data_IF_324379325012
#
_entry.id   IF_324379325012
#
_cell.length_a   1.000
_cell.length_b   1.000
_cell.length_c   1.000
_cell.angle_alpha   90.00
_cell.angle_beta   90.00
_cell.angle_gamma   90.00
#
_symmetry.space_group_name_H-M   'P 1'
#
loop_
_entity.id
_entity.type
_entity.pdbx_description
1 polymer ?
#
# COMPACT_ATOMS: atom_id res chain seq x y z
N UNK A 1 -14.28 6.81 -24.34
CA UNK A 1 -14.13 6.65 -23.24
C UNK A 1 -13.40 5.22 -22.40
N UNK A 2 -12.43 4.87 -22.69
CA UNK A 2 -11.67 3.66 -22.44
C UNK A 2 -11.95 3.75 -20.41
N UNK A 3 -12.39 2.13 -20.36
CA UNK A 3 -12.81 2.18 -18.99
C UNK A 3 -11.64 1.97 -18.23
N UNK A 4 -11.88 3.18 -17.28
CA UNK A 4 -10.32 3.33 -16.29
C UNK A 4 -10.15 1.94 -15.64
N UNK A 5 -9.23 1.21 -16.30
CA UNK A 5 -9.30 -0.51 -16.03
C UNK A 5 -9.44 -0.41 -13.93
N UNK A 6 -10.79 -1.39 -13.96
CA UNK A 6 -11.38 -1.16 -12.10
C UNK A 6 -9.70 -2.13 -11.64
N UNK A 7 -9.33 -1.26 -10.59
CA UNK A 7 -8.67 -1.49 -9.59
C UNK A 7 -8.82 -2.87 -9.23
N UNK A 8 -7.85 -3.99 -9.16
CA UNK A 8 -8.11 -5.46 -9.01
C UNK A 8 -8.10 -5.52 -7.57
N UNK A 9 -9.12 -5.52 -7.06
CA UNK A 9 -9.47 -5.64 -5.62
C UNK A 9 -9.51 -7.34 -5.46
N UNK A 10 -8.70 -7.99 -4.11
CA UNK A 10 -8.41 -9.29 -3.62
C UNK A 10 -8.19 -9.11 -2.39
N UNK A 11 -9.29 -10.35 -2.02
CA UNK A 11 -9.14 -10.47 -0.57
C UNK A 11 -8.22 -11.12 0.00
N UNK A 12 -7.53 -11.03 0.74
CA UNK A 12 -6.27 -11.01 1.65
C UNK A 12 -6.07 -10.25 2.73
N UNK A 13 -5.95 -11.74 4.08
CA UNK A 13 -5.56 -11.28 5.24
C UNK A 13 -6.86 -10.58 6.08
N UNK A 14 -7.95 -11.39 5.72
CA UNK A 14 -9.41 -11.02 6.37
C UNK A 14 -9.55 -9.48 6.01
N UNK A 15 -9.18 -9.22 4.77
CA UNK A 15 -9.52 -7.73 4.19
C UNK A 15 -9.14 -7.80 2.87
N UNK A 16 -9.34 -6.40 2.42
CA UNK A 16 -8.62 -6.63 0.91
C UNK A 16 -7.45 -5.64 0.40
N UNK A 17 -7.29 -6.27 -0.03
CA UNK A 17 -5.68 -5.69 -1.05
C UNK A 17 -5.91 -5.09 -2.44
N UNK A 18 -5.62 -3.89 -2.85
CA UNK A 18 -5.96 -2.76 -4.08
C UNK A 18 -4.63 -3.18 -4.64
N UNK A 19 -5.00 -3.70 -6.38
CA UNK A 19 -3.86 -3.68 -7.29
C UNK A 19 -4.00 -2.87 -8.17
N UNK A 20 -2.77 -2.33 -8.87
CA UNK A 20 -3.27 -1.26 -9.93
C UNK A 20 -2.03 -2.28 -10.97
N UNK A 21 -2.75 -3.17 -12.05
CA UNK A 21 -2.04 -4.31 -12.42
C UNK A 21 -1.58 -5.48 -11.59
N UNK A 22 -0.20 -5.78 -11.68
CA UNK A 22 0.16 -6.64 -10.41
C UNK A 22 0.63 -5.72 -9.61
N UNK A 23 0.71 -4.47 -9.43
CA UNK A 23 1.38 -3.67 -7.72
C UNK A 23 0.01 -3.69 -6.97
N UNK A 24 0.19 -3.98 -6.26
CA UNK A 24 -0.48 -3.80 -4.68
C UNK A 24 -0.17 -2.42 -4.05
N UNK A 25 -0.88 -1.50 -4.00
CA UNK A 25 -0.48 -0.18 -3.55
C UNK A 25 -1.61 -0.02 -2.34
N UNK A 26 -2.07 -0.44 -1.79
CA UNK A 26 -3.12 -0.42 -0.55
C UNK A 26 -3.78 -1.64 -0.06
N UNK A 27 -3.64 -1.79 1.09
CA UNK A 27 -4.49 -2.95 2.01
C UNK A 27 -5.56 -2.07 2.93
N UNK A 28 -6.93 -3.26 3.11
CA UNK A 28 -7.57 -2.67 3.77
C UNK A 28 -7.90 -4.28 4.64
N UNK A 29 -7.37 -3.83 5.72
CA UNK A 29 -7.20 -5.08 6.70
C UNK A 29 -7.59 -4.36 8.19
N UNK A 30 -8.75 -5.51 8.87
CA UNK A 30 -8.71 -4.65 10.62
C UNK A 30 -9.61 -3.90 10.67
N UNK A 31 -10.52 -3.39 9.42
CA UNK A 31 -11.00 -2.04 9.33
C UNK A 31 -10.04 -1.06 9.05
N UNK A 32 -9.14 -1.15 8.93
CA UNK A 32 -8.28 -0.18 8.61
C UNK A 32 -7.46 0.24 7.13
N UNK A 33 -7.58 1.17 6.58
CA UNK A 33 -6.63 1.42 5.41
C UNK A 33 -5.08 1.56 5.42
N UNK A 34 -4.81 0.65 5.06
CA UNK A 34 -2.60 0.77 4.62
C UNK A 34 -2.24 1.11 3.45
N UNK A 35 -1.50 1.95 3.15
CA UNK A 35 -0.83 2.44 2.19
C UNK A 35 0.26 2.09 2.02
N UNK A 36 0.69 1.73 0.73
CA UNK A 36 2.47 1.09 0.44
C UNK A 36 3.34 1.99 0.61
N UNK A 37 4.37 2.00 1.41
CA UNK A 37 5.34 2.86 1.44
C UNK A 37 6.72 2.00 1.21
N UNK A 38 7.76 2.77 0.72
CA UNK A 38 8.92 2.96 0.09
C UNK A 38 9.52 3.45 1.14
N UNK A 39 11.25 3.18 0.77
CA UNK A 39 11.87 3.88 1.59
C UNK A 39 11.99 5.42 1.32
N UNK A 40 11.06 6.08 -0.13
CA UNK A 40 11.42 6.87 0.21
C UNK A 40 9.94 7.84 0.90
N UNK A 41 8.92 7.29 0.59
CA UNK A 41 7.51 7.92 1.65
C UNK A 41 7.22 7.42 2.85
N UNK A 42 8.31 5.99 3.17
CA UNK A 42 8.50 6.09 4.41
C UNK A 42 9.03 7.01 5.90
N UNK A 43 9.29 8.39 5.18
CA UNK A 43 9.49 9.37 6.63
C UNK A 43 8.47 10.20 6.81
N UNK A 44 7.71 10.11 5.47
CA UNK A 44 6.21 11.09 5.74
C UNK A 44 5.38 10.32 6.22
N UNK A 45 5.74 8.89 6.24
CA UNK A 45 4.42 8.08 7.46
C UNK A 45 4.89 7.94 8.76
N UNK A 46 6.06 7.90 8.86
CA UNK A 46 6.82 8.12 10.73
C UNK A 46 6.80 9.03 11.19
N UNK A 47 6.47 10.34 10.26
CA UNK A 47 6.55 12.02 10.73
C UNK A 47 4.83 11.68 11.31
N UNK A 48 3.70 11.19 10.69
CA UNK A 48 2.59 11.42 11.15
C UNK A 48 2.35 9.92 12.28
N UNK A 49 3.19 9.43 12.38
CA UNK A 49 3.21 8.27 13.62
C UNK A 49 2.77 7.15 13.43
N UNK A 50 2.57 6.73 12.00
CA UNK A 50 2.24 6.00 11.41
C UNK A 50 2.76 4.59 11.72
N UNK A 51 2.19 3.54 12.30
CA UNK A 51 2.95 2.10 12.32
C UNK A 51 2.92 1.23 11.09
N UNK A 52 4.20 0.36 10.43
CA UNK A 52 3.82 -0.73 9.78
C UNK A 52 2.95 -1.62 9.80
N UNK A 53 2.17 -2.26 8.53
CA UNK A 53 1.60 -3.74 9.13
C UNK A 53 2.82 -4.78 9.61
N UNK A 54 2.43 -5.57 10.74
CA UNK A 54 3.27 -6.51 10.89
C UNK A 54 2.24 -7.32 10.98
N UNK A 55 2.35 -8.20 10.55
CA UNK A 55 1.43 -9.86 10.60
C UNK A 55 1.93 -11.03 11.05
N UNK A 56 1.97 -12.06 11.85
CA UNK A 56 2.27 -13.19 11.97
C UNK A 56 1.88 -14.32 10.64
N UNK A 57 3.20 -15.01 10.18
CA UNK A 57 2.56 -15.65 9.35
C UNK A 57 3.18 -17.26 9.42
N UNK A 58 2.71 -17.99 9.93
CA UNK A 58 3.20 -19.39 10.48
C UNK A 58 4.06 -19.02 11.34
N UNK A 59 4.10 -18.57 12.22
CA UNK A 59 5.10 -18.07 13.83
C UNK A 59 5.99 -17.59 13.14
N UNK A 60 5.83 -16.38 12.22
CA UNK A 60 7.03 -15.67 11.87
C UNK A 60 6.69 -14.13 11.85
N UNK A 61 6.89 -13.26 12.69
CA UNK A 61 6.36 -11.71 12.41
C UNK A 61 6.84 -11.37 10.95
N UNK A 62 5.78 -11.13 10.59
CA UNK A 62 6.20 -10.45 8.85
C UNK A 62 5.77 -9.22 8.73
N UNK A 63 6.77 -8.10 9.04
CA UNK A 63 6.22 -6.47 8.84
C UNK A 63 6.65 -6.57 7.07
N UNK A 64 5.26 -5.81 6.82
CA UNK A 64 5.28 -5.04 5.47
C UNK A 64 5.71 -3.83 5.13
N UNK A 65 6.34 -3.54 4.05
CA UNK A 65 5.99 -1.84 4.06
C UNK A 65 4.66 -1.39 3.47
N UNK A 66 3.83 -1.25 4.60
CA UNK A 66 2.48 -1.04 4.27
C UNK A 66 2.10 -0.36 5.57
N UNK A 67 2.14 1.38 5.78
CA UNK A 67 1.91 1.67 6.61
C UNK A 67 0.09 2.24 6.84
N UNK A 68 -0.19 2.07 8.01
CA UNK A 68 -1.64 2.81 8.12
C UNK A 68 -2.06 4.11 7.98
N UNK A 69 -3.10 4.82 7.05
CA UNK A 69 -3.43 5.81 6.25
C UNK A 69 -3.45 6.49 7.55
N UNK A 70 -3.21 7.96 7.17
CA UNK A 70 -3.47 9.00 8.34
C UNK A 70 -5.09 9.59 8.88
N UNK A 71 -5.81 9.52 9.45
CA UNK A 71 -7.10 10.04 9.95
C UNK A 71 -7.59 11.16 8.55
N UNK A 72 -6.86 12.57 8.08
CA UNK A 72 -6.88 13.09 7.69
C UNK A 72 -7.32 12.85 6.26
N UNK A 73 -6.80 11.43 5.86
CA UNK A 73 -7.76 11.21 4.71
C UNK A 73 -8.63 10.71 4.65
N UNK A 74 -9.94 10.36 5.93
CA UNK A 74 -10.96 10.12 5.78
C UNK A 74 -11.55 11.43 5.69
N UNK A 75 -10.96 12.79 6.22
CA UNK A 75 -11.86 14.18 6.16
C UNK A 75 -11.52 14.74 4.93
N UNK A 76 -10.30 14.65 4.30
CA UNK A 76 -9.82 15.25 3.26
C UNK A 76 -9.32 13.99 2.11
N UNK A 77 -10.35 14.50 1.15
CA UNK A 77 -10.32 13.71 -0.39
C UNK A 77 -9.20 14.14 -0.93
N UNK A 78 -8.76 15.21 -1.27
CA UNK A 78 -7.14 15.88 -1.37
C UNK A 78 -6.13 14.76 -0.79
N UNK A 79 -5.66 15.05 0.79
CA UNK A 79 -4.72 14.26 1.28
C UNK A 79 -5.10 12.56 0.87
N UNK A 80 -6.11 12.52 0.66
CA UNK A 80 -6.42 10.56 0.46
C UNK A 80 -5.90 10.56 -1.09
N UNK A 81 -6.19 11.62 -2.06
CA UNK A 81 -5.80 11.11 -3.07
C UNK A 81 -4.21 11.01 -3.32
N UNK A 82 -3.44 12.19 -2.43
CA UNK A 82 -1.91 12.54 -2.42
C UNK A 82 -1.35 10.94 -1.91
N UNK A 83 -1.87 10.73 -0.85
CA UNK A 83 -1.35 9.27 -0.45
C UNK A 83 -1.25 8.01 -1.40
N UNK A 84 -2.33 8.16 -1.44
CA UNK A 84 -3.29 7.05 -2.85
C UNK A 84 -1.78 7.21 -3.92
N UNK A 85 -1.48 8.61 -4.86
CA UNK A 85 -0.68 8.44 -6.04
C UNK A 85 0.85 8.28 -5.38
N UNK A 86 1.02 8.56 -3.82
CA UNK A 86 2.07 7.90 -3.32
C UNK A 86 2.67 6.76 -3.13
N UNK A 87 1.53 5.77 -2.82
CA UNK A 87 1.37 4.69 -2.38
C UNK A 87 1.61 4.00 -4.16
N UNK A 88 0.78 4.04 -5.04
CA UNK A 88 1.17 3.75 -6.06
C UNK A 88 2.14 3.52 -6.83
N UNK A 89 2.90 4.77 -6.99
CA UNK A 89 4.50 5.27 -7.21
C UNK A 89 5.19 4.07 -6.23
N UNK A 90 5.28 3.99 -5.33
CA UNK A 90 6.35 2.77 -4.42
C UNK A 90 5.69 1.30 -4.57
N UNK A 91 4.58 1.41 -4.70
CA UNK A 91 4.23 -0.04 -5.44
C UNK A 91 4.72 -0.02 -7.19
N UNK A 92 4.61 0.47 -7.68
CA UNK A 92 5.11 0.66 -8.86
C UNK A 92 6.94 0.13 -8.88
N UNK A 93 7.13 1.45 -8.41
CA UNK A 93 8.87 0.91 -7.98
C UNK A 93 9.20 -0.43 -7.33
N UNK A 94 8.65 -0.96 -6.37
CA UNK A 94 8.69 -2.06 -5.68
C UNK A 94 8.59 -3.17 -7.12
N UNK A 95 7.64 -2.38 -7.52
CA UNK A 95 7.23 -4.62 -8.88
C UNK A 95 8.65 -3.98 -9.55
N UNK A 96 8.67 -2.81 -10.09
CA UNK A 96 9.76 -2.32 -11.11
C UNK A 96 11.44 -3.33 -10.83
N UNK A 97 12.05 -3.16 -9.05
CA UNK A 97 12.94 -3.30 -8.52
C UNK A 97 12.66 -4.96 -8.66
N UNK A 98 11.78 -5.79 -8.18
CA UNK A 98 11.22 -7.19 -7.97
C UNK A 98 11.60 -7.77 -10.03
N UNK A 99 10.87 -7.54 -10.31
CA UNK A 99 10.96 -7.55 -12.09
C UNK A 99 12.58 -7.42 -12.43
N UNK A 100 13.85 -6.45 -12.28
CA UNK A 100 14.89 -6.34 -12.18
C UNK A 100 15.70 -7.23 -11.82
N UNK A 101 15.02 -8.05 -10.37
CA UNK A 101 15.97 -9.09 -9.61
C UNK A 101 15.77 -10.22 -10.35
N UNK A 102 14.31 -10.59 -11.13
CA UNK A 102 14.02 -12.29 -11.28
C UNK A 102 14.40 -12.03 -13.17
N UNK A 103 15.46 -10.89 -13.57
CA UNK A 103 15.94 -11.51 -14.74
C UNK A 103 17.66 -11.34 -14.63
N UNK A 104 18.20 -11.66 -13.34
CA UNK A 104 19.62 -11.82 -12.72
C UNK A 104 19.90 -13.10 -12.51
#
# INVERSE_FOLDING_TARGET
MMPVGAPRVRRMFGGYGLYDGEAMFALIAYDRLYFKADAVSRPEFEAEGLNPFVYEMRGRTVSMSYYEAPPEVFEDSGEMRKWMHKAMAAARRAQEAKQNKKKR
#
